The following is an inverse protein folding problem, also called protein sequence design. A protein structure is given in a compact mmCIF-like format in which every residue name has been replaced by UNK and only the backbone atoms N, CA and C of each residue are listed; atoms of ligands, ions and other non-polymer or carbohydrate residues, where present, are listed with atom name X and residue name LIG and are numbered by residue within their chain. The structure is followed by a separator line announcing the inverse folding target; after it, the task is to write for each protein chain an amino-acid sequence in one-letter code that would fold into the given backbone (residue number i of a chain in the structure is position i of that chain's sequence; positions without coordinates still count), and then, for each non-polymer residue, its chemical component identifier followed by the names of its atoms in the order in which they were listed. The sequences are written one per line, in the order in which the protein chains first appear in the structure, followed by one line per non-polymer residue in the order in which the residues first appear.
data_IF_327752875942
#
_entry.id   IF_327752875942
#
_cell.length_a   1.000
_cell.length_b   1.000
_cell.length_c   1.000
_cell.angle_alpha   90.00
_cell.angle_beta   90.00
_cell.angle_gamma   90.00
#
_symmetry.space_group_name_H-M   'P 1'
#
loop_
_entity.id
_entity.type
_entity.pdbx_description
1 polymer ?
#
# COMPACT_ATOMS: atom_id res chain seq x y z
N UNK A 1 -31.99 -3.67 5.87
CA UNK A 1 -31.22 -3.32 6.38
C UNK A 1 -30.35 -3.95 7.02
N UNK A 2 -30.24 -5.38 7.50
CA UNK A 2 -29.39 -6.21 8.64
C UNK A 2 -28.76 -7.23 7.73
N UNK A 3 -28.68 -7.26 6.71
CA UNK A 3 -27.87 -8.46 5.38
C UNK A 3 -27.08 -7.96 5.12
N UNK A 4 -26.79 -7.03 5.15
CA UNK A 4 -24.98 -5.89 4.71
C UNK A 4 -23.44 -6.20 5.35
N UNK A 5 -24.38 -6.35 6.70
CA UNK A 5 -23.13 -6.81 7.61
C UNK A 5 -22.52 -7.96 7.93
N UNK A 6 -22.76 -8.86 7.46
CA UNK A 6 -22.19 -10.50 7.56
C UNK A 6 -21.23 -10.52 6.41
N UNK A 7 -21.45 -10.02 5.19
CA UNK A 7 -20.25 -9.83 4.04
C UNK A 7 -19.13 -9.60 4.10
N UNK A 8 -18.90 -8.47 5.14
CA UNK A 8 -17.84 -8.18 5.46
C UNK A 8 -16.87 -8.56 6.13
N UNK A 9 -17.71 -9.15 7.03
CA UNK A 9 -16.83 -10.43 8.31
C UNK A 9 -16.39 -11.59 7.83
N UNK A 10 -16.58 -11.95 6.60
CA UNK A 10 -15.86 -13.40 5.99
C UNK A 10 -15.11 -12.64 4.93
N UNK A 11 -14.59 -11.45 4.66
CA UNK A 11 -13.36 -11.27 3.86
C UNK A 11 -12.67 -10.95 4.57
N UNK A 12 -12.70 -10.15 5.72
CA UNK A 12 -11.92 -9.90 6.32
C UNK A 12 -11.40 -11.24 7.45
N UNK A 13 -12.12 -11.55 7.37
CA UNK A 13 -11.99 -13.53 8.04
C UNK A 13 -11.13 -14.11 7.04
N UNK A 14 -10.99 -14.26 5.87
CA UNK A 14 -10.40 -14.88 4.62
C UNK A 14 -9.17 -14.04 4.49
N UNK A 15 -8.79 -12.92 4.26
CA UNK A 15 -7.58 -12.44 4.52
C UNK A 15 -6.81 -12.40 5.51
N UNK A 16 -7.56 -12.54 6.78
CA UNK A 16 -6.26 -12.96 8.02
C UNK A 16 -5.91 -14.53 8.26
N UNK A 17 -6.98 -15.27 7.58
CA UNK A 17 -6.59 -16.60 7.91
C UNK A 17 -5.54 -17.27 6.60
N UNK A 18 -5.50 -16.61 5.16
CA UNK A 18 -4.33 -16.76 4.42
C UNK A 18 -3.60 -15.91 5.09
N UNK A 19 -3.12 -14.76 6.06
CA UNK A 19 -1.76 -14.86 6.70
C UNK A 19 -1.23 -15.34 7.71
N UNK A 20 -2.42 -15.94 8.47
CA UNK A 20 -1.86 -16.97 9.10
C UNK A 20 -1.68 -18.16 8.88
N UNK A 21 -1.59 -18.78 7.76
CA UNK A 21 -1.49 -20.13 6.81
C UNK A 21 0.09 -19.71 5.92
N UNK A 22 -0.31 -18.60 5.61
CA UNK A 22 1.49 -18.83 4.41
C UNK A 22 2.62 -18.54 5.80
N UNK A 23 2.48 -17.81 6.87
CA UNK A 23 3.68 -17.35 7.84
C UNK A 23 4.70 -18.68 8.00
N UNK A 24 4.71 -20.07 8.21
CA UNK A 24 5.17 -21.36 9.02
C UNK A 24 6.50 -21.26 7.81
N UNK A 25 6.37 -20.96 6.06
CA UNK A 25 7.21 -21.95 5.25
C UNK A 25 8.27 -20.91 4.94
N UNK A 26 8.34 -19.46 4.59
CA UNK A 26 9.75 -19.00 4.37
C UNK A 26 10.21 -17.53 5.13
N UNK A 27 11.21 -17.64 5.90
CA UNK A 27 11.48 -16.46 6.99
C UNK A 27 12.68 -15.87 5.87
N UNK A 28 12.65 -14.48 5.50
CA UNK A 28 12.69 -14.15 4.21
C UNK A 28 12.24 -12.63 4.05
N UNK A 29 13.51 -11.98 3.20
CA UNK A 29 12.72 -10.61 2.75
C UNK A 29 11.97 -10.87 1.63
N UNK A 30 11.82 -11.96 0.74
CA UNK A 30 10.87 -12.43 -0.60
C UNK A 30 9.75 -12.76 0.06
N UNK A 31 9.83 -13.59 1.29
CA UNK A 31 8.06 -13.68 2.05
C UNK A 31 7.81 -12.31 2.62
N UNK A 32 8.54 -11.75 3.43
CA UNK A 32 7.84 -10.37 3.78
C UNK A 32 7.48 -9.33 2.54
N UNK A 33 7.63 -9.26 1.24
CA UNK A 33 7.56 -8.38 0.44
C UNK A 33 6.43 -8.86 -0.38
N UNK A 34 6.09 -10.34 -0.22
CA UNK A 34 4.96 -11.06 -0.98
C UNK A 34 3.56 -10.51 -0.04
N UNK A 35 3.46 -10.27 1.59
CA UNK A 35 2.85 -11.03 2.35
C UNK A 35 2.33 -9.45 2.50
N UNK A 36 3.42 -8.16 2.19
CA UNK A 36 2.95 -6.83 2.14
C UNK A 36 2.15 -6.73 0.75
N UNK A 37 2.60 -7.23 -0.57
CA UNK A 37 1.60 -7.10 -1.20
C UNK A 37 0.18 -7.59 -1.53
N UNK A 38 -0.14 -8.95 -1.00
CA UNK A 38 -1.12 -9.37 -0.44
C UNK A 38 -2.62 -8.60 0.12
N UNK A 39 -1.46 -7.78 1.01
CA UNK A 39 -2.21 -6.80 2.31
C UNK A 39 -2.69 -5.68 1.78
N UNK A 40 -1.73 -5.01 0.98
CA UNK A 40 -1.90 -3.98 0.20
C UNK A 40 -2.72 -4.18 -1.03
N UNK A 41 -2.43 -5.28 -2.27
CA UNK A 41 -3.92 -5.24 -2.71
C UNK A 41 -5.01 -5.27 -2.91
N UNK A 42 -5.99 -5.70 -1.79
CA UNK A 42 -7.59 -5.67 -1.59
C UNK A 42 -7.62 -4.14 -1.20
N UNK A 43 -6.76 -3.76 -0.23
CA UNK A 43 -6.37 -2.05 0.07
C UNK A 43 -7.19 -1.32 -1.05
N UNK A 44 -5.99 -1.16 -1.74
CA UNK A 44 -5.71 -0.62 -3.12
C UNK A 44 -6.81 -0.85 -3.94
N UNK A 45 -7.27 -1.93 -4.17
CA UNK A 45 -8.51 -2.16 -5.10
C UNK A 45 -9.92 -1.34 -4.41
N UNK A 46 -9.51 -1.44 -3.24
CA UNK A 46 -11.34 -0.64 -2.43
C UNK A 46 -11.06 0.49 -2.70
N UNK A 47 -9.85 1.25 -2.88
CA UNK A 47 -9.85 2.83 -2.91
C UNK A 47 -9.90 3.13 -4.60
N UNK A 48 -9.33 2.14 -5.61
CA UNK A 48 -9.60 1.98 -6.77
C UNK A 48 -11.07 2.17 -7.25
N UNK A 49 -12.02 1.56 -6.77
CA UNK A 49 -13.63 0.94 -6.76
C UNK A 49 -14.10 2.18 -6.76
N UNK A 50 -13.93 2.80 -5.75
CA UNK A 50 -14.43 3.79 -4.79
C UNK A 50 -14.32 5.30 -6.21
N UNK A 51 -13.08 4.99 -6.78
CA UNK A 51 -12.79 6.33 -7.62
C UNK A 51 -13.20 6.28 -9.04
N UNK A 52 -13.47 5.08 -9.31
CA UNK A 52 -14.07 4.63 -10.27
C UNK A 52 -15.72 4.68 -10.39
N UNK A 53 -16.36 4.59 -9.30
CA UNK A 53 -17.66 4.87 -9.18
C UNK A 53 -17.92 6.62 -9.21
N UNK A 54 -17.28 7.47 -9.09
CA UNK A 54 -17.40 8.52 -9.31
C UNK A 54 -17.53 9.60 -10.83
N UNK A 55 -17.54 8.57 -11.35
CA UNK A 55 -17.29 8.88 -12.93
C UNK A 55 -19.01 9.00 -13.34
N UNK A 56 -19.51 9.86 -14.04
CA UNK A 56 -20.66 9.79 -13.87
C UNK A 56 -20.92 9.10 -15.31
N UNK A 57 -22.61 8.41 -15.03
CA UNK A 57 -23.29 7.24 -15.73
C UNK A 57 -23.45 7.58 -17.14
N UNK A 58 -23.66 9.20 -17.58
CA UNK A 58 -24.07 9.56 -18.56
C UNK A 58 -22.80 9.51 -19.05
N UNK A 59 -21.99 9.76 -18.70
CA UNK A 59 -20.36 9.38 -19.61
C UNK A 59 -19.95 8.44 -20.47
N UNK A 60 -20.71 6.79 -19.11
CA UNK A 60 -20.40 6.04 -20.12
C UNK A 60 -21.60 5.36 -20.94
N UNK A 61 -22.69 5.58 -20.41
CA UNK A 61 -24.18 5.39 -21.23
C UNK A 61 -23.76 6.40 -22.73
N UNK A 62 -23.17 7.39 -22.96
CA UNK A 62 -23.38 8.04 -23.77
C UNK A 62 -21.85 7.28 -25.23
N UNK A 63 -20.86 6.84 -24.54
CA UNK A 63 -19.33 6.27 -25.03
C UNK A 63 -20.12 5.02 -25.95
N UNK A 64 -21.07 3.94 -24.93
CA UNK A 64 -21.56 2.46 -24.98
C UNK A 64 -22.90 2.89 -26.44
N UNK A 65 -23.35 4.35 -26.05
CA UNK A 65 -24.34 4.39 -27.23
C UNK A 65 -23.23 5.13 -28.94
N UNK A 66 -22.36 5.56 -28.80
CA UNK A 66 -21.11 5.64 -30.12
C UNK A 66 -20.82 3.92 -30.13
N UNK A 67 -21.10 3.03 -29.52
CA UNK A 67 -20.94 1.83 -29.91
C UNK A 67 -18.82 1.34 -29.46
N UNK A 68 -18.57 2.28 -28.49
CA UNK A 68 -17.38 1.73 -28.00
C UNK A 68 -17.59 0.36 -27.01
N UNK A 69 -16.66 -0.32 -27.03
CA UNK A 69 -16.35 -1.40 -26.25
C UNK A 69 -15.97 -0.89 -25.04
N UNK A 70 -16.26 -2.24 -23.97
CA UNK A 70 -16.29 -1.67 -22.61
C UNK A 70 -14.59 -1.32 -21.97
N UNK A 71 -13.55 -1.72 -23.09
CA UNK A 71 -11.73 -1.50 -22.87
C UNK A 71 -11.59 -0.09 -22.63
N UNK A 72 -12.60 0.19 -24.45
CA UNK A 72 -12.32 1.21 -24.73
C UNK A 72 -12.87 2.87 -23.69
N UNK A 73 -13.99 2.37 -23.73
CA UNK A 73 -14.89 3.13 -22.59
C UNK A 73 -13.38 3.32 -21.35
N UNK A 74 -13.45 2.35 -20.46
CA UNK A 74 -12.18 1.99 -19.41
C UNK A 74 -11.12 3.37 -20.09
N UNK A 75 -10.41 3.03 -20.68
CA UNK A 75 -8.93 3.89 -21.16
C UNK A 75 -9.62 4.79 -21.87
N UNK A 76 -10.44 5.06 -22.06
CA UNK A 76 -10.75 6.59 -23.01
C UNK A 76 -11.55 7.51 -22.33
N UNK A 77 -12.15 7.11 -21.60
CA UNK A 77 -12.93 7.56 -20.49
C UNK A 77 -12.87 7.92 -18.99
N UNK A 78 -12.77 6.47 -18.51
CA UNK A 78 -13.10 6.47 -17.24
C UNK A 78 -11.49 6.43 -16.48
N UNK A 79 -10.56 5.89 -16.94
CA UNK A 79 -9.18 6.07 -16.88
C UNK A 79 -8.59 7.60 -16.50
N UNK A 80 -8.81 8.80 -17.62
CA UNK A 80 -8.75 9.72 -17.77
C UNK A 80 -9.24 10.81 -17.09
N UNK A 81 -10.14 10.59 -16.79
CA UNK A 81 -11.14 11.54 -15.74
C UNK A 81 -10.54 10.81 -14.32
N UNK A 82 -10.51 9.57 -14.07
CA UNK A 82 -9.92 9.65 -12.69
C UNK A 82 -8.86 9.44 -11.92
N UNK A 83 -7.77 10.10 -12.86
CA UNK A 83 -6.32 10.03 -13.15
C UNK A 83 -5.80 10.94 -11.83
N UNK A 84 -6.60 11.50 -11.46
CA UNK A 84 -6.21 12.32 -9.99
C UNK A 84 -6.27 11.03 -8.20
N UNK A 85 -7.54 10.52 -8.66
CA UNK A 85 -7.84 9.89 -7.69
C UNK A 85 -7.06 8.40 -7.61
N UNK A 86 -6.71 8.09 -8.84
CA UNK A 86 -6.15 6.73 -8.91
C UNK A 86 -4.49 7.11 -8.12
N UNK A 87 -3.79 8.00 -9.04
CA UNK A 87 -2.67 8.45 -8.23
C UNK A 87 -2.46 8.77 -6.94
N UNK A 88 -3.85 9.05 -6.33
CA UNK A 88 -4.19 9.28 -4.81
C UNK A 88 -4.20 7.82 -4.10
N UNK A 89 -4.53 7.05 -4.73
CA UNK A 89 -4.80 6.00 -4.22
C UNK A 89 -3.71 5.23 -4.42
N UNK A 90 -2.92 4.73 -5.16
CA UNK A 90 -1.38 4.54 -5.34
C UNK A 90 -0.56 5.34 -3.94
N UNK A 91 -0.86 6.53 -3.82
CA UNK A 91 0.04 7.48 -2.90
C UNK A 91 -0.41 6.85 -1.36
N UNK A 92 -1.85 6.39 -1.05
CA UNK A 92 -2.31 6.44 -0.07
C UNK A 92 -1.87 4.53 0.61
N UNK A 93 -2.47 3.56 -0.71
CA UNK A 93 -1.01 2.39 -0.71
C UNK A 93 0.85 2.57 -0.51
N UNK A 94 1.14 3.04 -1.06
CA UNK A 94 2.03 3.25 -0.75
C UNK A 94 2.43 3.94 0.59
N UNK A 95 2.21 5.23 1.22
CA UNK A 95 1.80 5.08 2.54
C UNK A 95 1.46 3.70 3.88
N UNK A 96 0.26 3.30 3.55
CA UNK A 96 0.42 2.19 4.47
C UNK A 96 1.66 1.31 4.09
N UNK A 97 1.84 0.74 3.46
CA UNK A 97 3.16 0.10 3.02
C UNK A 97 4.48 0.59 3.40
N UNK A 98 4.84 1.95 4.11
CA UNK A 98 5.71 2.42 4.58
C UNK A 98 5.34 2.34 6.16
N UNK A 99 4.43 2.46 6.39
CA UNK A 99 4.02 1.91 8.11
C UNK A 99 3.43 0.80 8.62
N UNK A 100 3.67 -0.33 7.68
CA UNK A 100 3.39 -1.69 7.65
C UNK A 100 4.47 -1.97 8.69
N UNK A 101 4.42 -2.22 9.71
CA UNK A 101 5.53 -2.82 11.08
C UNK A 101 5.44 -4.27 11.13
N UNK A 102 3.85 -4.54 11.90
CA UNK A 102 3.93 -5.96 12.45
C UNK A 102 3.59 -7.05 11.62
N UNK A 103 3.42 -7.12 10.22
CA UNK A 103 3.39 -8.12 9.79
C UNK A 103 4.71 -7.88 8.96
N UNK A 104 5.35 -7.56 8.95
CA UNK A 104 6.95 -7.79 8.65
C UNK A 104 7.82 -7.79 9.46
N UNK A 105 7.39 -7.82 10.57
CA UNK A 105 8.32 -8.04 11.77
C UNK A 105 8.29 -9.68 12.43
N UNK A 106 7.12 -10.08 12.07
CA UNK A 106 7.07 -11.81 12.09
C UNK A 106 7.78 -12.48 11.21
N UNK A 107 7.70 -12.09 10.20
CA UNK A 107 7.72 -12.82 8.58
C UNK A 107 10.03 -12.28 8.08
N UNK A 108 10.30 -11.44 8.37
CA UNK A 108 11.61 -10.84 7.77
C UNK A 108 12.59 -11.61 8.64
N UNK A 109 12.47 -12.10 9.86
CA UNK A 109 13.14 -12.96 10.53
C UNK A 109 14.35 -12.26 11.39
N UNK A 110 14.06 -10.93 11.45
CA UNK A 110 14.88 -10.25 12.44
C UNK A 110 16.60 -10.24 12.48
N UNK A 111 17.07 -10.90 11.66
CA UNK A 111 18.60 -10.87 11.16
C UNK A 111 19.23 -9.20 10.88
N UNK A 112 20.31 -9.02 12.20
CA UNK A 112 21.02 -8.21 11.97
C UNK A 112 21.88 -8.03 10.76
N UNK A 113 22.39 -9.60 10.04
CA UNK A 113 23.37 -9.77 9.11
C UNK A 113 23.07 -9.18 8.11
N UNK A 114 23.63 -8.30 7.22
CA UNK A 114 23.81 -7.87 5.83
C UNK A 114 24.07 -9.00 4.89
N UNK A 115 22.79 -9.40 4.02
CA UNK A 115 23.35 -10.74 3.30
C UNK A 115 23.01 -10.12 1.93
N UNK A 116 23.36 -10.47 0.83
CA UNK A 116 23.07 -10.20 -0.36
C UNK A 116 21.61 -11.17 -0.97
N UNK A 117 21.35 -11.90 -0.18
CA UNK A 117 20.66 -13.40 -0.75
C UNK A 117 19.00 -12.33 -0.47
N UNK A 118 17.99 -12.54 -1.35
CA UNK A 118 16.83 -12.33 -1.58
C UNK A 118 15.53 -13.40 -0.26
N UNK A 119 16.38 -14.49 0.05
CA UNK A 119 15.64 -15.94 1.06
C UNK A 119 16.41 -15.83 2.31
N UNK A 120 17.51 -14.96 2.13
CA UNK A 120 18.04 -14.69 3.49
C UNK A 120 17.27 -13.85 4.95
N UNK A 121 17.16 -14.04 6.15
CA UNK A 121 16.21 -13.27 7.00
C UNK A 121 17.27 -11.71 6.78
N UNK A 122 16.50 -10.97 7.02
CA UNK A 122 16.61 -9.54 7.14
C UNK A 122 16.40 -8.80 8.41
N UNK A 123 16.41 -7.76 8.51
CA UNK A 123 15.68 -6.34 9.51
C UNK A 123 15.32 -4.97 9.10
N UNK A 124 14.23 -4.52 9.29
CA UNK A 124 13.70 -3.54 8.71
C UNK A 124 13.70 -2.17 9.56
N UNK A 125 13.69 -1.38 9.92
CA UNK A 125 14.04 -0.19 11.17
C UNK A 125 12.28 -0.32 11.84
N UNK A 126 11.61 -0.54 10.86
CA UNK A 126 10.37 -0.71 11.95
C UNK A 126 9.91 -1.82 12.26
N UNK A 127 10.68 -3.08 11.74
CA UNK A 127 10.84 -4.27 12.90
C UNK A 127 11.83 -4.37 14.28
N UNK A 128 13.03 -3.84 14.06
CA UNK A 128 13.30 -3.08 15.65
C UNK A 128 13.12 -2.44 16.37
N UNK A 129 12.42 -1.49 15.36
CA UNK A 129 11.86 -0.52 16.69
C UNK A 129 10.95 -1.29 17.25
N UNK A 130 10.22 -2.07 16.44
CA UNK A 130 8.90 -2.76 17.52
C UNK A 130 9.25 -4.03 18.30
N UNK A 131 10.12 -4.93 18.08
CA UNK A 131 10.69 -5.75 18.82
C UNK A 131 11.89 -5.36 20.10
N UNK A 132 12.25 -4.33 19.77
CA UNK A 132 13.45 -3.76 21.14
C UNK A 132 13.15 -2.58 22.11
N UNK A 133 11.07 -2.28 21.96
CA UNK A 133 10.90 -0.95 22.39
C UNK A 133 10.77 -0.76 23.81
N UNK A 134 10.27 -2.87 24.00
CA UNK A 134 9.92 -3.31 25.03
C UNK A 134 10.82 -3.48 26.05
N UNK A 135 12.10 -4.03 25.87
CA UNK A 135 13.33 -4.42 26.66
C UNK A 135 14.61 -2.98 27.12
N UNK A 136 14.01 -1.61 26.13
CA UNK A 136 15.10 -0.67 26.25
C UNK A 136 15.69 -0.25 27.38
N UNK A 137 16.45 -0.04 27.61
CA UNK A 137 17.22 0.76 28.85
C UNK A 137 17.29 2.33 27.96
N UNK A 138 17.21 3.01 29.35
CA UNK A 138 17.43 4.32 29.09
C UNK A 138 18.16 4.66 28.17
N UNK A 139 19.93 4.23 27.79
CA UNK A 139 21.05 4.55 26.29
C UNK A 139 19.93 4.28 25.17
N UNK A 140 19.51 2.65 25.10
CA UNK A 140 19.04 2.09 24.28
C UNK A 140 17.63 2.63 23.62
N UNK A 141 17.10 3.46 24.52
CA UNK A 141 15.37 3.55 24.21
C UNK A 141 15.99 5.16 23.32
N UNK A 142 16.76 5.99 24.15
CA UNK A 142 17.23 7.38 23.42
C UNK A 142 17.56 7.13 22.19
N UNK A 143 18.28 6.01 21.69
CA UNK A 143 18.80 5.37 19.99
C UNK A 143 17.28 4.47 19.57
N UNK A 144 16.78 4.66 20.30
CA UNK A 144 15.21 4.08 19.08
C UNK A 144 14.71 4.82 19.04
N UNK A 145 14.65 6.39 20.05
CA UNK A 145 13.96 7.52 19.26
C UNK A 145 14.30 7.93 18.24
N UNK A 146 15.99 8.15 18.08
CA UNK A 146 16.26 8.71 16.97
C UNK A 146 16.19 7.82 16.03
N UNK A 147 16.03 6.77 16.05
CA UNK A 147 15.87 5.69 14.74
C UNK A 147 14.30 6.23 14.29
N UNK A 148 13.63 6.02 15.60
CA UNK A 148 11.50 6.55 15.25
C UNK A 148 11.49 7.38 14.06
N UNK A 149 12.54 8.61 14.46
CA UNK A 149 12.53 10.25 14.03
C UNK A 149 13.08 9.88 12.45
N UNK A 150 14.25 8.90 12.80
CA UNK A 150 14.93 8.90 11.28
C UNK A 150 14.11 7.83 10.33
N UNK A 151 13.09 7.53 10.59
CA UNK A 151 11.97 6.77 9.96
C UNK A 151 10.62 7.78 9.43
N UNK A 152 10.40 8.26 10.49
CA UNK A 152 9.34 9.67 10.27
C UNK A 152 10.29 10.49 9.16
N UNK A 153 11.29 11.36 9.71
CA UNK A 153 11.39 11.98 7.72
C UNK A 153 11.73 11.50 6.84
N UNK A 154 12.32 10.00 6.95
CA UNK A 154 12.49 9.21 5.53
C UNK A 154 11.21 9.01 4.64
N UNK A 155 10.18 9.03 5.46
CA UNK A 155 9.28 8.43 4.99
C UNK A 155 8.02 9.95 4.61
N UNK A 156 8.25 10.76 5.14
CA UNK A 156 8.07 12.15 5.02
C UNK A 156 8.90 13.08 3.79
N UNK A 157 9.89 12.90 3.50
CA UNK A 157 10.72 13.46 2.35
C UNK A 157 9.66 11.93 0.69
N UNK A 158 9.79 10.90 1.24
CA UNK A 158 9.55 9.57 0.00
C UNK A 158 7.80 10.28 -0.38
N UNK A 159 6.95 10.61 0.73
CA UNK A 159 5.79 10.63 0.70
C UNK A 159 5.53 12.54 -0.50
N UNK A 160 6.12 13.39 0.51
CA UNK A 160 6.51 14.55 -0.35
C UNK A 160 6.55 14.78 -1.73
N UNK A 161 8.03 13.81 -1.91
CA UNK A 161 8.87 13.92 -3.24
C UNK A 161 7.45 12.96 -4.40
N UNK A 162 7.09 11.73 -3.75
CA UNK A 162 5.65 11.26 -4.83
C UNK A 162 4.48 12.11 -4.76
N UNK A 163 4.30 13.30 -4.00
CA UNK A 163 3.43 14.01 -4.20
C UNK A 163 3.70 15.37 -5.26
N UNK A 164 4.87 15.76 -4.84
CA UNK A 164 5.25 16.70 -6.12
C UNK A 164 5.82 16.35 -7.71
N UNK A 165 6.18 14.74 -7.56
CA UNK A 165 5.99 14.60 -8.84
C UNK A 165 4.83 14.33 -9.49
N UNK A 166 3.58 14.15 -9.02
CA UNK A 166 2.06 13.67 -9.11
C UNK A 166 1.51 15.26 -9.84
N UNK A 167 2.05 15.91 -8.97
CA UNK A 167 1.44 17.90 -9.05
C UNK A 167 2.40 18.09 -10.74
N UNK A 168 3.20 18.10 -10.52
CA UNK A 168 3.88 18.47 -11.64
C UNK A 168 3.57 17.44 -13.14
N UNK A 169 3.21 16.04 -13.29
CA UNK A 169 2.72 15.40 -14.14
C UNK A 169 1.30 16.05 -14.17
N UNK A 170 0.71 16.28 -13.62
CA UNK A 170 -0.90 17.21 -13.77
C UNK A 170 -0.37 18.11 -14.19
N UNK A 171 0.22 19.12 -14.19
CA UNK A 171 0.49 20.28 -14.54
C UNK A 171 1.47 20.67 -16.12
N UNK A 172 2.06 18.91 -16.55
CA UNK A 172 2.18 18.96 -17.84
C UNK A 172 1.68 18.72 -18.48
N UNK A 173 -0.05 17.94 -18.00
CA UNK A 173 -0.96 17.73 -19.05
C UNK A 173 -1.63 18.50 -19.61
N UNK A 174 -1.90 19.57 -18.07
CA UNK A 174 -3.00 20.55 -18.29
C UNK A 174 -2.38 21.87 -19.12
N UNK A 175 -1.17 21.70 -19.88
CA UNK A 175 -0.82 23.08 -20.69
C UNK A 175 -1.33 22.80 -21.98
N UNK A 176 -1.62 21.23 -22.27
CA UNK A 176 -2.01 20.82 -23.33
C UNK A 176 -3.78 21.06 -23.77
N UNK A 177 -4.34 21.47 -23.30
CA UNK A 177 -5.68 22.30 -23.37
C UNK A 177 -5.87 23.32 -24.28
#
# INVERSE_FOLDING_TARGET
FFFSSRRRHTRLLTVTGVQTCALPICIGILAAGLILSFMILPFIASVMRDVFAIVPPVLRESAYGMGCTTWEVVRHIVLPYTQKGVVGGIMLGLGRALGETMAVTFVIGNSQRISSSLFAPGSSIASTLANEFGEADDLHLSALFALGLLLFVITLVVLSLAKAMVLRAEKAKGTKT
#
